data_IF_393673644039
#
_entry.id   IF_393673644039
#
_cell.length_a   1.000
_cell.length_b   1.000
_cell.length_c   1.000
_cell.angle_alpha   90.00
_cell.angle_beta   90.00
_cell.angle_gamma   90.00
#
_symmetry.space_group_name_H-M   'P 1'
#
loop_
_entity.id
_entity.type
_entity.pdbx_description
1 polymer ?
#
# COMPACT_ATOMS: atom_id res chain seq x y z
N UNK A 1 63.82 -22.79 -24.37
CA UNK A 1 62.73 -23.06 -25.33
C UNK A 1 61.76 -23.24 -23.77
N UNK A 2 61.94 -23.90 -22.95
CA UNK A 2 61.07 -24.12 -21.81
C UNK A 2 60.21 -23.38 -21.07
N UNK A 3 61.17 -22.43 -20.72
CA UNK A 3 61.10 -21.36 -19.90
C UNK A 3 59.91 -20.44 -20.56
N UNK A 4 59.95 -20.16 -21.60
CA UNK A 4 58.92 -19.22 -22.81
C UNK A 4 57.56 -19.58 -22.94
N UNK A 5 57.68 -21.23 -22.32
CA UNK A 5 56.10 -21.70 -22.62
C UNK A 5 55.47 -21.79 -21.27
N UNK A 6 56.60 -21.88 -20.21
CA UNK A 6 56.09 -21.54 -18.39
C UNK A 6 55.68 -21.06 -18.15
N UNK A 7 56.22 -19.87 -18.63
CA UNK A 7 55.80 -18.35 -18.16
C UNK A 7 54.40 -17.79 -18.87
N UNK A 8 54.02 -18.49 -20.57
CA UNK A 8 53.06 -17.77 -21.39
C UNK A 8 51.66 -18.72 -20.60
N UNK A 9 52.19 -19.80 -19.86
CA UNK A 9 50.92 -20.86 -19.70
C UNK A 9 50.43 -20.13 -18.03
N UNK A 10 51.45 -19.66 -17.31
CA UNK A 10 51.02 -18.86 -15.68
C UNK A 10 50.48 -17.58 -16.33
N UNK A 11 50.66 -16.88 -17.23
CA UNK A 11 50.23 -15.44 -17.60
C UNK A 11 48.66 -16.08 -18.16
N UNK A 12 48.56 -16.99 -18.67
CA UNK A 12 46.92 -17.16 -19.40
C UNK A 12 46.37 -18.14 -17.75
N UNK A 13 46.45 -18.57 -16.97
CA UNK A 13 46.55 -19.56 -15.85
C UNK A 13 45.81 -17.87 -14.79
N UNK A 14 46.97 -17.34 -14.73
CA UNK A 14 46.60 -15.62 -14.07
C UNK A 14 44.96 -15.23 -14.66
N UNK A 15 45.17 -14.68 -16.43
CA UNK A 15 44.28 -14.06 -16.76
C UNK A 15 42.76 -14.71 -16.94
N UNK A 16 42.85 -15.83 -16.72
CA UNK A 16 41.52 -17.05 -16.61
C UNK A 16 40.82 -17.03 -15.05
N UNK A 17 41.93 -16.87 -13.80
CA UNK A 17 41.61 -16.72 -12.11
C UNK A 17 41.00 -15.24 -12.35
N UNK A 18 41.62 -14.23 -12.93
CA UNK A 18 41.19 -12.70 -13.08
C UNK A 18 39.86 -13.03 -13.88
N UNK A 19 39.67 -13.04 -15.09
CA UNK A 19 38.23 -13.44 -15.59
C UNK A 19 37.02 -13.70 -15.10
N UNK A 20 37.55 -15.02 -14.12
CA UNK A 20 36.51 -16.03 -13.61
C UNK A 20 36.24 -14.69 -12.30
N UNK A 21 36.79 -14.64 -11.69
CA UNK A 21 37.12 -13.47 -10.53
C UNK A 21 35.89 -12.25 -10.83
N UNK A 22 36.30 -11.86 -12.47
CA UNK A 22 35.67 -10.32 -12.26
C UNK A 22 34.43 -10.75 -12.77
N UNK A 23 33.88 -12.07 -13.81
CA UNK A 23 32.43 -12.68 -14.01
C UNK A 23 31.70 -13.18 -12.61
N UNK A 24 32.34 -13.64 -11.96
CA UNK A 24 32.12 -13.91 -10.56
C UNK A 24 30.91 -12.76 -9.68
N UNK A 25 31.96 -11.92 -9.47
CA UNK A 25 31.75 -10.25 -8.74
C UNK A 25 30.75 -9.78 -9.63
N UNK A 26 30.82 -9.87 -10.99
CA UNK A 26 29.34 -9.19 -11.64
C UNK A 26 28.33 -10.02 -11.21
N UNK A 27 28.05 -11.27 -11.45
CA UNK A 27 26.96 -12.12 -11.23
C UNK A 27 26.19 -11.67 -9.68
N UNK A 28 27.59 -11.43 -9.17
CA UNK A 28 27.07 -11.38 -7.27
C UNK A 28 26.31 -10.32 -7.23
N UNK A 29 26.98 -9.22 -8.05
CA UNK A 29 26.48 -7.37 -7.72
C UNK A 29 24.90 -7.55 -8.45
N UNK A 30 24.98 -8.12 -9.75
CA UNK A 30 23.67 -8.21 -10.03
C UNK A 30 22.65 -8.74 -9.64
N UNK A 31 22.55 -10.05 -8.58
CA UNK A 31 21.46 -10.63 -7.97
C UNK A 31 21.68 -9.53 -6.79
N UNK A 32 22.40 -9.04 -6.21
CA UNK A 32 22.21 -8.65 -5.24
C UNK A 32 21.02 -7.40 -5.61
N UNK A 33 21.57 -6.57 -6.40
CA UNK A 33 20.69 -5.41 -6.85
C UNK A 33 19.34 -5.98 -7.65
N UNK A 34 19.29 -6.94 -7.88
CA UNK A 34 18.06 -7.38 -8.23
C UNK A 34 17.37 -7.62 -6.98
N UNK A 35 17.69 -8.20 -5.96
CA UNK A 35 17.43 -8.87 -4.82
C UNK A 35 16.61 -7.76 -4.05
N UNK A 36 17.65 -6.29 -3.97
CA UNK A 36 17.35 -5.25 -3.28
C UNK A 36 16.16 -4.60 -3.62
N UNK A 37 16.63 -4.50 -4.89
CA UNK A 37 14.65 -3.89 -5.59
C UNK A 37 13.91 -4.25 -5.35
N UNK A 38 13.32 -5.64 -5.61
CA UNK A 38 12.83 -6.36 -5.38
C UNK A 38 11.87 -6.39 -3.59
N UNK A 39 13.13 -6.48 -2.78
CA UNK A 39 12.90 -6.25 -1.35
C UNK A 39 12.15 -4.41 -1.51
N UNK A 40 12.79 -3.81 -2.07
CA UNK A 40 12.61 -2.65 -1.86
C UNK A 40 10.86 -1.72 -2.22
N UNK A 41 10.88 -2.83 -3.58
CA UNK A 41 9.58 -3.05 -3.92
C UNK A 41 8.34 -3.52 -3.04
N UNK A 42 8.61 -4.46 -2.52
CA UNK A 42 7.51 -5.19 -1.33
C UNK A 42 7.53 -4.35 -0.31
N UNK A 43 8.42 -4.14 0.30
CA UNK A 43 8.26 -2.85 1.36
C UNK A 43 7.42 -1.39 0.74
N UNK A 44 7.52 -0.65 -0.42
CA UNK A 44 6.61 0.33 -0.81
C UNK A 44 5.32 -0.32 -0.70
N UNK A 45 4.94 -1.38 -1.37
CA UNK A 45 3.57 -2.19 -1.47
C UNK A 45 3.09 -2.10 -0.22
N UNK A 46 3.53 -2.96 0.91
CA UNK A 46 3.29 -2.73 2.38
C UNK A 46 2.82 -1.32 2.94
N UNK A 47 3.84 -0.51 2.52
CA UNK A 47 3.80 1.05 2.92
C UNK A 47 2.24 1.33 2.06
N UNK A 48 2.08 1.20 1.50
CA UNK A 48 0.96 1.88 0.05
C UNK A 48 -0.41 1.09 1.19
N UNK A 49 -0.21 -0.44 1.04
CA UNK A 49 -1.15 -0.98 1.78
C UNK A 49 -1.86 -0.68 2.99
N UNK A 50 -0.62 -0.02 4.02
CA UNK A 50 -0.69 0.01 5.36
C UNK A 50 -0.95 1.61 5.28
N UNK A 51 -1.20 2.50 4.66
CA UNK A 51 -1.67 3.32 4.17
C UNK A 51 -2.87 3.68 4.30
N UNK A 52 -3.48 3.10 2.98
CA UNK A 52 -4.85 3.02 3.05
C UNK A 52 -5.50 2.67 4.21
N UNK A 53 -5.54 1.27 4.53
CA UNK A 53 -5.85 0.76 5.89
C UNK A 53 -6.46 1.48 6.94
N UNK A 54 -5.18 2.20 6.76
CA UNK A 54 -5.13 3.41 8.61
C UNK A 54 -5.40 4.38 8.28
N UNK A 55 -5.84 4.84 6.75
CA UNK A 55 -7.44 5.98 6.37
C UNK A 55 -8.53 5.53 6.64
N UNK A 56 -8.94 4.34 5.90
CA UNK A 56 -9.90 3.52 6.05
C UNK A 56 -9.95 3.38 7.33
N UNK A 57 -9.61 2.85 8.10
CA UNK A 57 -9.70 2.58 9.77
C UNK A 57 -9.93 3.75 10.39
N UNK A 58 -9.61 5.16 10.37
CA UNK A 58 -9.68 6.25 10.78
C UNK A 58 -11.13 6.54 10.37
N UNK A 59 -11.18 6.57 9.11
CA UNK A 59 -12.88 7.00 9.21
C UNK A 59 -13.84 6.01 9.17
N UNK A 60 -13.79 4.57 9.45
CA UNK A 60 -14.66 3.99 10.04
C UNK A 60 -14.77 4.11 11.54
N UNK A 61 -13.81 4.42 12.29
CA UNK A 61 -13.56 4.56 13.88
C UNK A 61 -14.69 6.05 13.81
N UNK A 62 -14.76 7.16 12.98
CA UNK A 62 -15.55 7.99 13.43
C UNK A 62 -17.01 7.70 13.48
N UNK A 63 -17.01 6.98 12.08
CA UNK A 63 -18.30 6.55 11.43
C UNK A 63 -19.19 6.05 12.60
N UNK A 64 -18.09 4.68 13.69
CA UNK A 64 -18.74 4.31 14.65
C UNK A 64 -19.14 4.71 15.91
N UNK A 65 -18.16 6.19 16.16
CA UNK A 65 -18.33 6.97 17.12
C UNK A 65 -19.78 7.92 16.53
N UNK A 66 -19.72 8.26 15.38
CA UNK A 66 -21.09 8.83 14.57
C UNK A 66 -22.56 8.42 15.28
N UNK A 67 -22.41 7.25 14.81
CA UNK A 67 -23.23 6.18 15.11
C UNK A 67 -24.08 5.83 16.43
N UNK A 68 -23.11 5.67 17.48
CA UNK A 68 -23.04 5.36 18.53
C UNK A 68 -23.65 6.56 19.93
N UNK A 69 -22.95 7.87 18.98
CA UNK A 69 -23.03 8.94 19.72
C UNK A 69 -24.85 9.43 19.77
N UNK A 70 -25.62 8.74 18.62
CA UNK A 70 -26.74 8.36 18.09
C UNK A 70 -27.82 7.79 18.99
N UNK A 71 -27.40 6.15 18.83
CA UNK A 71 -28.34 5.38 19.51
C UNK A 71 -27.91 5.70 20.99
N UNK A 72 -27.01 5.89 21.70
CA UNK A 72 -27.55 6.40 23.27
C UNK A 72 -27.87 7.92 23.45
N UNK A 73 -27.91 8.57 22.48
CA UNK A 73 -28.39 10.01 22.33
C UNK A 73 -27.81 10.82 23.02
N UNK A 74 -26.46 10.34 22.94
CA UNK A 74 -25.96 11.52 23.85
C UNK A 74 -25.38 12.60 23.18
N UNK A 75 -25.57 13.42 24.11
CA UNK A 75 -25.32 15.10 23.76
C UNK A 75 -23.58 15.18 23.45
N UNK A 76 -23.18 15.52 22.10
CA UNK A 76 -22.03 16.26 21.91
C UNK A 76 -21.39 17.20 21.77
N UNK A 77 -20.43 17.96 22.42
CA UNK A 77 -20.26 19.27 22.08
C UNK A 77 -20.10 19.81 20.99
N UNK A 78 -20.50 20.78 20.29
CA UNK A 78 -20.08 21.30 19.26
C UNK A 78 -18.33 21.09 18.65
N UNK A 79 -17.51 21.03 19.81
CA UNK A 79 -15.91 20.85 19.53
C UNK A 79 -15.85 19.62 19.38
N UNK A 80 -15.98 18.69 20.07
CA UNK A 80 -16.25 17.13 19.79
C UNK A 80 -16.31 16.57 18.56
N UNK A 81 -17.27 17.30 18.13
CA UNK A 81 -18.56 16.72 16.84
C UNK A 81 -17.26 17.81 15.46
N UNK A 82 -16.95 18.92 15.65
CA UNK A 82 -15.98 19.42 14.70
C UNK A 82 -14.89 18.56 14.74
N UNK A 83 -14.34 17.98 15.98
CA UNK A 83 -12.95 17.10 15.47
C UNK A 83 -13.16 16.03 15.11
N UNK A 84 -14.19 15.10 14.80
CA UNK A 84 -14.53 14.13 14.17
C UNK A 84 -14.71 14.25 13.28
N UNK A 85 -15.18 15.36 12.97
CA UNK A 85 -15.94 15.90 10.89
C UNK A 85 -14.12 16.22 10.72
N UNK A 86 -13.18 16.97 10.63
CA UNK A 86 -12.03 17.40 10.50
C UNK A 86 -11.17 15.86 10.38
N UNK A 87 -11.32 15.05 11.61
CA UNK A 87 -10.46 13.67 11.60
C UNK A 87 -11.09 13.03 9.75
N UNK A 88 -12.57 13.13 10.15
CA UNK A 88 -13.12 12.36 8.80
C UNK A 88 -12.58 12.82 7.69
N UNK A 89 -12.85 13.91 7.45
CA UNK A 89 -12.13 15.05 6.41
C UNK A 89 -10.48 14.65 6.01
N UNK A 90 -10.00 14.89 6.94
CA UNK A 90 -8.48 14.60 6.99
C UNK A 90 -7.83 13.18 6.39
N UNK A 91 -8.83 12.19 6.72
CA UNK A 91 -8.43 10.28 6.69
C UNK A 91 -8.91 10.49 5.16
N UNK A 92 -10.40 11.26 4.78
CA UNK A 92 -10.69 11.09 3.41
C UNK A 92 -9.60 11.03 2.28
N UNK A 93 -9.06 12.96 2.78
CA UNK A 93 -7.96 13.37 1.77
C UNK A 93 -6.54 12.48 2.01
N UNK A 94 -6.14 12.03 3.14
CA UNK A 94 -5.06 11.15 2.99
C UNK A 94 -5.39 9.76 2.35
N UNK A 95 -6.65 9.17 2.53
CA UNK A 95 -7.03 8.35 1.48
C UNK A 95 -6.90 8.66 -0.25
N UNK A 96 -7.15 9.84 -0.52
CA UNK A 96 -7.65 10.28 -2.37
C UNK A 96 -5.71 10.32 -2.16
N UNK A 97 -5.01 10.92 -1.24
CA UNK A 97 -3.32 10.65 -1.55
C UNK A 97 -2.45 9.51 -1.88
N UNK A 98 -3.19 8.43 -0.79
CA UNK A 98 -2.65 7.33 -1.02
C UNK A 98 -3.25 6.65 -2.45
N UNK A 99 -3.99 7.01 -2.72
CA UNK A 99 -4.95 6.26 -4.18
C UNK A 99 -3.97 6.63 -5.48
N UNK A 100 -3.37 7.94 -5.41
CA UNK A 100 -2.80 8.22 -6.17
C UNK A 100 -1.07 7.52 -6.40
N UNK A 101 -0.98 7.19 -5.38
CA UNK A 101 0.37 6.30 -5.22
C UNK A 101 0.19 5.02 -4.96
N UNK A 102 -1.01 4.51 -4.72
CA UNK A 102 -1.45 2.72 -4.86
C UNK A 102 -1.56 2.87 -6.26
N UNK A 103 -1.99 3.42 -7.41
CA UNK A 103 -2.35 3.03 -9.01
C UNK A 103 -1.38 2.93 -8.96
N UNK A 104 0.02 3.39 -8.80
CA UNK A 104 1.45 2.96 -9.54
C UNK A 104 2.27 1.93 -9.47
N UNK A 105 1.77 1.26 -7.66
CA UNK A 105 2.49 0.50 -7.17
C UNK A 105 1.85 -0.75 -6.87
N UNK A 106 0.65 -0.81 -6.74
CA UNK A 106 -0.59 -2.01 -6.29
C UNK A 106 -0.84 -2.52 -7.47
N UNK A 107 -1.63 -3.58 -7.58
CA UNK A 107 -2.11 -4.29 -8.19
C UNK A 107 -3.24 -3.74 -9.36
N UNK A 108 -3.76 -4.23 -10.32
CA UNK A 108 -4.51 -3.25 -11.12
C UNK A 108 -6.01 -3.48 -10.05
N UNK A 109 -6.21 -4.46 -9.86
CA UNK A 109 -7.31 -4.89 -9.12
C UNK A 109 -7.53 -3.64 -8.41
N UNK A 110 -6.58 -3.25 -7.28
CA UNK A 110 -6.60 -2.42 -6.30
C UNK A 110 -7.31 -1.02 -7.01
N UNK A 111 -6.36 -0.11 -7.56
CA UNK A 111 -6.90 0.66 -8.66
C UNK A 111 -8.41 0.81 -9.27
N UNK A 112 -8.89 -0.21 -9.64
CA UNK A 112 -10.34 0.11 -10.13
C UNK A 112 -11.25 -0.52 -8.79
N UNK A 113 -10.70 -0.55 -7.84
CA UNK A 113 -11.75 -0.48 -6.41
C UNK A 113 -11.39 0.90 -6.16
N UNK A 114 -10.15 1.29 -5.70
CA UNK A 114 -10.10 3.07 -5.49
C UNK A 114 -10.30 3.72 -6.71
N UNK A 115 -10.90 4.00 -7.94
CA UNK A 115 -11.06 4.35 -8.73
C UNK A 115 -12.99 4.59 -8.82
N UNK A 116 -13.43 3.68 -8.13
CA UNK A 116 -15.06 3.80 -7.64
C UNK A 116 -15.28 4.29 -6.55
N UNK A 117 -14.61 4.40 -5.49
CA UNK A 117 -14.82 4.45 -4.26
C UNK A 117 -15.06 5.97 -3.79
N UNK A 118 -14.75 7.02 -4.26
CA UNK A 118 -15.39 8.30 -4.27
C UNK A 118 -16.82 7.96 -5.01
N UNK A 119 -17.21 7.70 -5.95
CA UNK A 119 -18.59 7.48 -6.51
C UNK A 119 -19.61 6.98 -5.40
N UNK A 120 -19.18 5.62 -4.91
CA UNK A 120 -19.90 4.69 -4.21
C UNK A 120 -19.91 5.16 -2.91
N UNK A 121 -18.99 6.57 -2.52
CA UNK A 121 -19.54 7.11 -0.68
C UNK A 121 -20.36 8.19 -1.16
N UNK A 122 -20.32 9.03 -2.16
CA UNK A 122 -21.53 10.26 -2.70
C UNK A 122 -22.60 9.03 -3.19
N UNK A 123 -22.64 7.95 -3.47
CA UNK A 123 -24.12 7.57 -4.35
C UNK A 123 -24.74 7.17 -2.66
N UNK A 124 -24.00 6.34 -1.28
CA UNK A 124 -24.31 6.19 0.03
C UNK A 124 -25.20 7.36 0.30
N UNK A 125 -24.39 8.10 0.30
CA UNK A 125 -24.87 9.77 0.97
C UNK A 125 -26.03 10.68 -0.07
N UNK A 126 -26.26 10.01 -1.08
CA UNK A 126 -27.26 10.58 -1.69
C UNK A 126 -28.52 9.49 -1.72
N UNK A 127 -28.54 8.79 -1.25
CA UNK A 127 -29.49 7.59 -1.44
C UNK A 127 -29.83 7.37 -0.16
N UNK A 128 -29.39 8.08 0.69
CA UNK A 128 -29.81 8.24 2.23
C UNK A 128 -31.17 9.32 2.53
N UNK A 129 -32.07 8.50 2.83
CA UNK A 129 -33.43 9.70 3.83
C UNK A 129 -33.05 10.55 4.85
N UNK A 130 -32.49 9.81 5.27
CA UNK A 130 -31.55 9.84 7.32
C UNK A 130 -29.92 10.36 6.95
N UNK A 131 -29.84 10.60 7.82
CA UNK A 131 -27.89 11.59 8.20
C UNK A 131 -27.53 9.95 8.53
N UNK A 132 -28.33 9.33 9.31
CA UNK A 132 -27.75 7.60 10.20
C UNK A 132 -27.51 7.15 8.92
N UNK A 133 -28.91 6.84 8.02
CA UNK A 133 -28.45 5.85 6.84
C UNK A 133 -27.27 6.19 5.93
N UNK A 134 -27.34 7.45 5.54
CA UNK A 134 -26.03 7.82 5.17
C UNK A 134 -24.67 7.49 5.74
N UNK A 135 -24.45 7.66 7.41
CA UNK A 135 -23.15 7.11 7.43
C UNK A 135 -23.47 5.34 7.66
N UNK A 136 -24.49 4.72 8.09
CA UNK A 136 -24.33 3.20 7.54
C UNK A 136 -24.36 2.52 5.98
N UNK A 137 -24.39 3.50 5.04
CA UNK A 137 -24.01 3.16 3.59
C UNK A 137 -22.73 3.22 3.48
N UNK A 138 -22.00 4.58 3.93
CA UNK A 138 -20.56 4.53 4.20
C UNK A 138 -19.97 3.51 4.71
N UNK A 139 -20.75 3.44 5.92
CA UNK A 139 -19.72 2.27 6.75
C UNK A 139 -20.13 1.18 5.80
N UNK A 140 -20.77 0.81 5.29
CA UNK A 140 -21.01 -0.48 4.53
C UNK A 140 -19.86 -0.30 3.22
N UNK A 141 -20.07 0.71 2.46
CA UNK A 141 -19.10 0.63 1.25
C UNK A 141 -17.45 0.85 1.67
N UNK A 142 -16.98 1.65 2.80
CA UNK A 142 -15.79 1.20 3.52
C UNK A 142 -15.11 -0.05 4.40
N UNK A 143 -16.10 -0.47 4.65
CA UNK A 143 -15.60 -1.90 5.07
C UNK A 143 -16.03 -3.21 3.96
N UNK A 144 -16.57 -3.13 2.87
CA UNK A 144 -16.40 -3.80 1.97
C UNK A 144 -14.97 -3.75 0.98
N UNK A 145 -14.23 -1.91 0.88
CA UNK A 145 -13.17 -1.85 0.69
C UNK A 145 -12.39 -2.62 0.95
N UNK A 146 -12.21 -2.24 2.46
CA UNK A 146 -11.29 -2.63 3.43
C UNK A 146 -11.22 -4.27 3.49
N UNK A 147 -12.16 -5.27 3.22
CA UNK A 147 -12.20 -6.36 3.31
C UNK A 147 -11.76 -6.48 1.93
N UNK A 148 -12.07 -6.03 0.59
CA UNK A 148 -11.35 -6.40 -0.40
C UNK A 148 -9.42 -5.96 -0.55
N UNK A 149 -9.31 -4.91 -0.03
CA UNK A 149 -7.94 -4.29 -0.07
C UNK A 149 -7.05 -5.78 1.02
N UNK A 150 -7.97 -5.91 1.90
CA UNK A 150 -7.04 -7.09 2.81
C UNK A 150 -7.00 -8.11 2.35
N UNK A 151 -7.44 -8.82 1.62
CA UNK A 151 -7.58 -10.15 0.81
C UNK A 151 -6.98 -10.11 -0.61
N UNK A 152 -6.82 -8.59 -1.43
CA UNK A 152 -5.48 -8.63 -1.98
C UNK A 152 -4.15 -8.43 -1.79
N UNK A 153 -4.62 -7.91 -0.51
CA UNK A 153 -2.98 -7.42 -0.03
C UNK A 153 -1.96 -8.36 0.66
N UNK A 154 -2.97 -9.38 1.60
CA UNK A 154 -2.64 -10.30 1.94
C UNK A 154 -2.23 -11.72 0.46
N UNK A 155 -2.79 -11.88 -0.50
CA UNK A 155 -2.35 -12.26 -1.44
C UNK A 155 -0.98 -12.05 -2.34
N UNK A 156 -0.69 -10.38 -2.79
CA UNK A 156 -0.02 -9.62 -3.14
C UNK A 156 1.15 -9.85 -2.58
N UNK A 157 1.71 -9.45 -0.81
CA UNK A 157 2.58 -9.61 -0.24
C UNK A 157 2.73 -11.26 -0.04
N UNK A 158 2.17 -12.20 -0.49
CA UNK A 158 2.69 -13.34 -0.02
C UNK A 158 2.46 -13.85 1.68
N UNK A 159 1.26 -12.85 2.61
CA UNK A 159 1.14 -13.19 4.04
C UNK A 159 0.30 -13.35 4.29
#
# INVERSE_FOLDING_TARGET
>A
MNEWYSLSFEALKLGAQFGGALFIARKAVQWALSRYKQEKHWERKLQAYTDLLAAIGTMHQVLDKWENNELERKEVSPEADEENVSRYRTSMQKLEEAIGVAELILPPKIAGLLGKLQTDLRNAQYRATSWMEAIEGEWVVLNKLRKEVLEIGRADLKI
#
